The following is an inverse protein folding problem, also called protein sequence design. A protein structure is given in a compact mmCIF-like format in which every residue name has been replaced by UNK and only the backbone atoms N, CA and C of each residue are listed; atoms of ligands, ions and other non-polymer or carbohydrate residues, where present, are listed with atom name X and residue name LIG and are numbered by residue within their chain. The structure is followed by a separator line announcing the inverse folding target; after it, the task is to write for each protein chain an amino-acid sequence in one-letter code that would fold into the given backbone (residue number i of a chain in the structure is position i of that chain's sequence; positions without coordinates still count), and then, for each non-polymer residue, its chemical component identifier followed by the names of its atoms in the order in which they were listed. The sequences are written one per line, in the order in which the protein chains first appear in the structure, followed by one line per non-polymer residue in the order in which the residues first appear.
data_IF_660097312473
#
_entry.id   IF_660097312473
#
_cell.length_a   1.000
_cell.length_b   1.000
_cell.length_c   1.000
_cell.angle_alpha   90.00
_cell.angle_beta   90.00
_cell.angle_gamma   90.00
#
_symmetry.space_group_name_H-M   'P 1'
#
loop_
_entity.id
_entity.type
_entity.pdbx_description
1 polymer ?
#
# COMPACT_ATOMS: atom_id res chain seq x y z
N UNK A 1 11.93 10.06 -1.52
CA UNK A 1 13.09 9.13 -1.06
C UNK A 1 13.04 7.81 -2.31
N UNK A 2 11.97 7.61 -3.13
CA UNK A 2 11.96 6.68 -3.60
C UNK A 2 12.87 7.01 -5.32
N UNK A 3 12.98 8.32 -5.47
CA UNK A 3 13.70 8.91 -6.99
C UNK A 3 15.21 8.76 -6.82
N UNK A 4 15.57 8.93 -5.11
CA UNK A 4 17.03 8.58 -4.77
C UNK A 4 17.62 7.44 -4.92
N UNK A 5 16.98 6.00 -4.59
CA UNK A 5 17.37 4.88 -4.51
C UNK A 5 17.50 3.63 -5.91
N UNK A 6 18.06 4.69 -7.03
CA UNK A 6 17.71 4.30 -8.16
C UNK A 6 18.82 2.79 -8.23
N UNK A 7 18.23 1.65 -9.37
CA UNK A 7 19.71 1.00 -9.96
C UNK A 7 21.11 1.85 -10.50
N UNK A 8 21.82 0.82 -10.34
CA UNK A 8 23.20 1.22 -11.01
C UNK A 8 22.69 1.29 -12.60
N UNK A 9 21.99 0.68 -13.03
CA UNK A 9 21.88 0.78 -14.40
C UNK A 9 20.76 1.71 -15.04
N UNK A 10 20.46 2.36 -14.18
CA UNK A 10 19.54 3.60 -14.39
C UNK A 10 20.26 5.09 -14.64
N UNK A 11 19.63 4.99 -16.02
CA UNK A 11 20.72 6.68 -16.40
C UNK A 11 20.81 7.86 -15.43
N UNK A 12 19.74 8.15 -14.11
CA UNK A 12 19.34 8.86 -13.30
C UNK A 12 20.26 8.64 -11.82
N UNK A 13 21.06 7.06 -11.88
CA UNK A 13 21.74 6.61 -11.07
C UNK A 13 22.80 7.73 -10.26
N UNK A 14 22.87 7.91 -9.05
CA UNK A 14 23.87 9.15 -8.47
C UNK A 14 24.36 8.29 -7.02
N UNK A 15 25.04 7.26 -7.01
CA UNK A 15 25.33 7.21 -5.97
C UNK A 15 26.01 7.75 -4.11
N UNK A 16 26.15 9.10 -4.59
CA UNK A 16 26.17 10.01 -4.13
C UNK A 16 24.30 10.68 -3.06
N UNK A 17 23.60 10.66 -3.55
CA UNK A 17 22.23 10.36 -3.50
C UNK A 17 21.75 9.48 -3.06
N UNK A 18 22.15 8.23 -3.46
CA UNK A 18 21.93 6.71 -2.84
C UNK A 18 22.52 6.89 -1.49
N UNK A 19 23.55 7.14 -1.20
CA UNK A 19 24.40 7.17 0.01
C UNK A 19 23.47 7.85 1.20
N UNK A 20 22.66 9.13 0.65
CA UNK A 20 22.31 9.85 1.52
C UNK A 20 21.17 9.98 2.24
N UNK A 21 20.12 8.61 1.36
CA UNK A 21 18.62 8.08 1.79
C UNK A 21 18.83 6.47 2.50
N UNK A 22 20.20 6.46 2.22
CA UNK A 22 20.03 4.96 2.73
C UNK A 22 21.22 4.94 3.50
N UNK A 23 20.86 4.51 5.24
CA UNK A 23 21.82 4.03 5.92
C UNK A 23 22.18 2.59 6.48
N UNK A 24 22.71 1.96 5.66
CA UNK A 24 23.39 0.84 6.15
C UNK A 24 24.30 0.86 7.67
N UNK A 25 23.27 -0.04 8.62
CA UNK A 25 24.04 -0.39 9.85
C UNK A 25 25.17 -1.63 9.88
N UNK A 26 26.79 -0.83 9.97
CA UNK A 26 27.73 -2.15 10.43
C UNK A 26 28.35 -2.19 9.27
N UNK A 27 28.11 -1.79 8.44
CA UNK A 27 28.89 -1.67 6.75
C UNK A 27 28.46 -0.37 5.96
N UNK A 28 29.32 0.23 5.28
CA UNK A 28 29.28 1.01 4.17
C UNK A 28 29.25 0.35 2.60
N UNK A 29 29.52 -0.85 3.05
CA UNK A 29 29.42 -1.35 1.33
C UNK A 29 27.45 -2.15 0.98
N UNK A 30 27.42 -1.17 -0.42
CA UNK A 30 26.22 -1.61 -0.58
C UNK A 30 25.79 -2.63 -1.35
N UNK A 31 26.91 -3.32 -2.03
CA UNK A 31 27.13 -4.29 -2.90
C UNK A 31 25.81 -5.07 -3.28
N UNK A 32 25.97 -5.89 -2.14
CA UNK A 32 24.47 -6.85 -1.34
C UNK A 32 23.64 -6.47 -1.41
N UNK A 33 23.09 -5.25 -1.24
CA UNK A 33 21.93 -4.87 -1.53
C UNK A 33 21.32 -4.21 -2.93
N UNK A 34 22.62 -3.57 -3.51
CA UNK A 34 22.23 -3.80 -4.98
C UNK A 34 21.95 -4.72 -5.53
N UNK A 35 22.73 -5.68 -5.69
CA UNK A 35 22.95 -7.01 -6.57
C UNK A 35 21.81 -7.62 -5.92
N UNK A 36 21.07 -7.77 -4.75
CA UNK A 36 19.34 -7.96 -4.88
C UNK A 36 18.09 -7.40 -5.17
N UNK A 37 18.46 -5.81 -4.83
CA UNK A 37 17.73 -4.91 -5.54
C UNK A 37 17.81 -4.92 -7.84
N UNK A 38 19.12 -5.31 -7.68
CA UNK A 38 18.90 -5.52 -9.35
C UNK A 38 18.72 -6.89 -9.70
N UNK A 39 18.79 -7.84 -8.72
CA UNK A 39 17.67 -9.24 -9.17
C UNK A 39 16.34 -9.07 -8.91
N UNK A 40 15.59 -8.16 -7.58
CA UNK A 40 14.58 -8.29 -7.39
C UNK A 40 13.50 -7.55 -8.42
N UNK A 41 14.02 -6.76 -9.49
CA UNK A 41 13.92 -5.60 -10.18
C UNK A 41 13.65 -6.09 -11.73
N UNK A 42 14.52 -7.40 -12.01
CA UNK A 42 14.59 -8.31 -13.03
C UNK A 42 13.32 -9.60 -13.62
N UNK A 43 12.41 -8.92 -14.30
CA UNK A 43 10.91 -9.89 -14.60
C UNK A 43 11.53 -10.87 -15.17
N UNK A 44 12.59 -11.26 -15.59
CA UNK A 44 13.28 -12.37 -16.53
C UNK A 44 13.51 -13.56 -15.89
N UNK A 45 13.77 -13.22 -14.37
CA UNK A 45 14.13 -14.11 -13.01
C UNK A 45 12.91 -14.37 -12.30
N UNK A 46 12.48 -15.75 -12.39
CA UNK A 46 11.49 -16.33 -11.23
C UNK A 46 11.65 -15.91 -10.31
N UNK A 47 10.58 -15.53 -9.54
CA UNK A 47 10.77 -15.58 -8.06
C UNK A 47 10.97 -16.39 -7.20
N UNK A 48 10.68 -17.53 -7.49
CA UNK A 48 11.06 -18.51 -6.70
C UNK A 48 12.14 -19.13 -6.25
N UNK A 49 13.60 -18.34 -7.56
CA UNK A 49 14.95 -18.72 -7.61
C UNK A 49 15.07 -17.57 -6.67
N UNK A 50 14.87 -16.32 -6.80
CA UNK A 50 14.87 -14.85 -6.29
C UNK A 50 14.39 -15.06 -4.73
N UNK A 51 13.55 -16.01 -4.11
CA UNK A 51 13.33 -16.27 -2.61
C UNK A 51 14.61 -17.38 -2.31
N UNK A 52 14.37 -18.21 -3.23
CA UNK A 52 15.18 -19.22 -2.72
C UNK A 52 16.84 -19.18 -2.81
N UNK A 53 17.05 -17.96 -2.91
CA UNK A 53 18.43 -17.55 -2.57
C UNK A 53 18.68 -16.34 -1.94
N UNK A 54 17.70 -15.47 -2.18
CA UNK A 54 18.28 -13.75 -1.62
C UNK A 54 17.52 -13.48 -0.54
N UNK A 55 16.30 -14.51 -0.46
CA UNK A 55 15.36 -13.95 0.86
C UNK A 55 14.94 -15.28 1.82
N UNK A 56 15.15 -15.72 3.05
CA UNK A 56 14.11 -16.02 3.80
C UNK A 56 12.51 -16.22 3.85
N UNK A 57 11.84 -16.90 2.99
CA UNK A 57 10.62 -16.90 2.50
C UNK A 57 9.52 -17.07 3.05
N UNK A 58 10.01 -18.06 4.49
CA UNK A 58 9.21 -18.28 5.54
C UNK A 58 8.93 -17.37 6.42
N UNK A 59 10.27 -16.22 6.50
CA UNK A 59 10.54 -14.94 7.49
C UNK A 59 8.96 -14.02 6.88
N UNK A 60 9.91 -13.64 5.36
CA UNK A 60 8.48 -12.64 4.74
C UNK A 60 6.92 -13.12 4.79
N UNK A 61 6.97 -14.31 4.59
CA UNK A 61 5.39 -14.74 5.11
C UNK A 61 4.48 -14.84 5.88
N UNK A 62 5.79 -15.46 7.18
CA UNK A 62 5.12 -14.88 8.67
C UNK A 62 5.51 -13.13 8.89
N UNK A 63 5.99 -12.45 8.27
CA UNK A 63 6.19 -10.83 8.76
C UNK A 63 4.69 -10.71 7.94
N UNK A 64 4.83 -10.61 6.91
CA UNK A 64 3.22 -10.39 6.32
C UNK A 64 1.72 -11.16 6.81
N UNK A 65 2.17 -11.99 7.21
CA UNK A 65 1.07 -12.53 8.11
C UNK A 65 0.60 -11.85 9.05
N UNK A 66 1.73 -11.63 9.80
CA UNK A 66 1.23 -11.07 11.31
C UNK A 66 0.93 -9.37 10.91
N UNK A 67 1.30 -8.41 9.92
CA UNK A 67 0.96 -7.05 9.27
C UNK A 67 -0.65 -6.87 8.85
N UNK A 68 -1.17 -8.24 8.16
CA UNK A 68 -2.22 -8.46 7.42
C UNK A 68 -2.98 -8.82 8.78
N UNK A 69 -2.85 -9.86 9.31
CA UNK A 69 -3.95 -10.24 10.23
C UNK A 69 -4.25 -8.77 11.33
N UNK A 70 -3.38 -7.68 11.26
CA UNK A 70 -3.37 -6.92 12.70
C UNK A 70 -3.87 -5.80 11.93
N UNK A 71 -4.32 -5.93 10.33
CA UNK A 71 -4.13 -4.59 9.96
C UNK A 71 -3.33 -3.63 9.95
N UNK A 72 -2.12 -3.86 10.32
CA UNK A 72 -0.97 -2.56 9.75
C UNK A 72 -0.40 -2.21 8.97
N UNK A 73 -1.03 -1.12 8.28
CA UNK A 73 -0.90 -0.32 7.01
C UNK A 73 0.46 0.28 6.39
N UNK A 74 0.63 0.59 7.34
CA UNK A 74 1.74 1.20 7.51
C UNK A 74 3.12 0.92 7.04
N UNK A 75 3.21 -0.59 6.63
CA UNK A 75 4.60 -1.27 6.86
C UNK A 75 4.76 -1.69 5.33
N UNK A 76 4.41 -1.38 4.85
CA UNK A 76 3.94 -1.30 2.87
C UNK A 76 5.73 -1.02 1.98
N UNK A 77 5.94 -0.08 2.57
CA UNK A 77 7.30 0.93 2.52
C UNK A 77 8.15 1.53 3.40
N UNK A 78 7.74 1.60 4.38
CA UNK A 78 8.50 1.52 5.72
C UNK A 78 8.17 0.76 7.55
N UNK A 79 8.65 1.37 8.32
CA UNK A 79 8.33 0.59 9.76
C UNK A 79 8.73 -0.87 9.14
N UNK A 80 9.89 -1.33 9.00
CA UNK A 80 10.70 -2.73 8.57
C UNK A 80 12.14 -2.31 8.42
N UNK A 81 12.60 -3.23 9.15
CA UNK A 81 14.62 -3.37 8.80
C UNK A 81 14.58 -4.29 7.95
N UNK A 82 15.43 -4.30 7.12
CA UNK A 82 16.05 -5.54 5.98
C UNK A 82 17.08 -5.47 6.90
N UNK A 83 17.41 -7.09 7.07
CA UNK A 83 18.71 -7.00 7.54
C UNK A 83 19.41 -9.04 6.93
N UNK A 84 20.76 -8.69 6.77
CA UNK A 84 21.38 -9.70 6.04
C UNK A 84 22.67 -9.89 6.74
N UNK A 85 22.75 -11.10 6.68
CA UNK A 85 24.35 -11.64 7.94
C UNK A 85 25.56 -11.33 6.64
N UNK A 86 26.33 -11.22 7.29
CA UNK A 86 27.45 -10.92 6.28
C UNK A 86 27.98 -12.23 5.39
N UNK A 87 27.64 -13.61 6.28
CA UNK A 87 28.08 -14.46 5.44
C UNK A 87 27.22 -15.18 4.89
N UNK A 88 25.95 -14.49 4.55
CA UNK A 88 24.80 -14.89 3.69
C UNK A 88 24.52 -14.44 3.01
N UNK A 89 23.86 -14.29 1.71
CA UNK A 89 22.79 -13.63 0.80
C UNK A 89 21.46 -13.23 0.98
N UNK A 90 21.17 -14.23 2.16
CA UNK A 90 20.01 -14.07 2.67
C UNK A 90 19.60 -12.71 2.90
N UNK A 91 18.14 -12.45 2.44
CA UNK A 91 17.58 -11.44 3.15
C UNK A 91 16.30 -11.59 4.65
N UNK A 92 16.30 -11.28 5.22
CA UNK A 92 15.09 -10.99 6.26
C UNK A 92 14.81 -9.84 6.24
N UNK A 93 13.31 -10.27 6.79
CA UNK A 93 12.48 -8.51 7.33
C UNK A 93 12.30 -8.86 8.45
N UNK A 94 12.50 -7.14 9.42
CA UNK A 94 12.60 -7.46 10.57
C UNK A 94 10.97 -6.23 10.90
N UNK A 95 10.46 -6.60 12.03
CA UNK A 95 9.69 -5.85 12.63
C UNK A 95 10.40 -4.38 12.94
N UNK A 96 9.38 -3.36 12.59
CA UNK A 96 10.45 -2.06 13.61
C UNK A 96 8.59 -1.54 13.23
N UNK A 97 8.11 -0.56 14.47
CA UNK A 97 6.94 0.57 14.96
C UNK A 97 5.49 -0.05 14.42
N UNK A 98 5.25 -0.93 15.67
CA UNK A 98 3.71 -1.78 14.75
C UNK A 98 2.82 -0.83 15.90
N UNK A 99 2.88 0.65 15.56
CA UNK A 99 2.00 1.12 16.59
C UNK A 99 0.51 1.22 15.67
N UNK A 100 0.97 1.25 14.56
CA UNK A 100 -0.22 1.60 13.80
C UNK A 100 -1.17 0.46 12.82
N UNK A 101 -0.59 -0.64 13.65
CA UNK A 101 -1.70 -1.86 13.94
C UNK A 101 -3.09 -1.52 15.22
N UNK A 102 -4.20 -2.60 14.46
CA UNK A 102 -5.29 -2.58 15.27
C UNK A 102 -5.87 -1.19 15.57
N UNK A 103 -5.75 -0.04 14.33
CA UNK A 103 -6.22 0.37 14.74
C UNK A 103 -7.88 1.12 13.77
N UNK A 104 -8.60 0.11 13.30
CA UNK A 104 -9.77 0.27 12.42
C UNK A 104 -10.82 0.90 13.54
N UNK A 105 -11.08 0.55 14.67
CA UNK A 105 -12.25 1.04 15.84
C UNK A 105 -11.47 2.29 15.98
N UNK A 106 -10.46 2.87 16.10
CA UNK A 106 -9.96 4.12 17.21
C UNK A 106 -10.25 4.49 16.12
N UNK A 107 -9.74 4.48 14.88
CA UNK A 107 -9.85 5.76 13.67
C UNK A 107 -10.96 5.81 13.43
N UNK A 108 -12.21 5.21 13.64
CA UNK A 108 -13.71 5.57 13.19
C UNK A 108 -14.26 6.02 14.14
N UNK A 109 -13.88 6.05 15.34
CA UNK A 109 -14.10 7.45 16.56
C UNK A 109 -13.66 8.88 16.09
N UNK A 110 -12.31 9.18 15.03
CA UNK A 110 -12.10 10.43 14.66
C UNK A 110 -12.94 10.82 13.13
N UNK A 111 -13.71 9.99 12.71
CA UNK A 111 -14.03 9.68 11.22
C UNK A 111 -13.37 9.43 10.63
N UNK A 112 -12.20 9.02 10.65
CA UNK A 112 -11.77 8.73 9.44
C UNK A 112 -11.95 7.16 8.84
N UNK A 113 -12.03 7.72 7.81
CA UNK A 113 -12.75 6.72 6.91
C UNK A 113 -12.07 6.19 5.62
N UNK A 114 -11.78 4.87 6.18
CA UNK A 114 -10.57 3.91 5.31
C UNK A 114 -11.87 3.21 4.16
N UNK A 115 -13.10 3.51 4.04
CA UNK A 115 -14.02 2.70 3.51
C UNK A 115 -13.74 2.19 1.76
N UNK A 116 -13.18 3.14 1.37
CA UNK A 116 -13.17 2.93 -0.25
C UNK A 116 -11.39 3.13 -0.34
N UNK A 117 -10.47 2.80 0.68
CA UNK A 117 -9.41 2.30 0.43
C UNK A 117 -8.94 1.26 0.17
N UNK A 118 -8.13 1.15 -1.06
CA UNK A 118 -6.98 0.01 -1.36
C UNK A 118 -6.21 -0.46 -0.20
N UNK A 119 -6.10 -0.02 0.86
CA UNK A 119 -5.07 0.21 2.24
C UNK A 119 -5.67 -0.99 3.12
N UNK A 120 -6.28 -2.21 2.65
CA UNK A 120 -6.54 -3.45 3.21
C UNK A 120 -5.71 -4.67 2.42
N UNK A 121 -5.78 -6.06 3.15
CA UNK A 121 -5.50 -6.75 2.88
C UNK A 121 -4.37 -7.19 1.83
N UNK A 122 -4.06 -8.33 0.81
CA UNK A 122 -2.98 -7.83 0.07
C UNK A 122 -2.58 -6.96 -0.98
N UNK A 123 -4.29 -5.90 -1.48
CA UNK A 123 -3.67 -4.76 -1.84
C UNK A 123 -3.17 -3.84 -1.55
N UNK A 124 -2.73 -3.54 0.01
CA UNK A 124 -2.03 -2.90 0.70
C UNK A 124 -1.08 -2.97 -0.10
N UNK A 125 0.14 -4.37 0.33
CA UNK A 125 1.21 -4.33 -0.40
C UNK A 125 1.43 -4.27 -1.64
N UNK A 126 0.48 -4.32 -2.74
CA UNK A 126 0.76 -4.80 -4.31
C UNK A 126 2.18 -3.54 -4.99
N UNK A 127 1.63 -1.99 -4.16
CA UNK A 127 2.23 -1.27 -4.56
C UNK A 127 3.87 -1.88 -4.69
N UNK A 128 4.25 -2.49 -3.95
CA UNK A 128 5.94 -2.87 -3.33
C UNK A 128 6.38 -4.10 -4.05
N UNK A 129 7.42 -3.46 -5.08
CA UNK A 129 7.89 -4.90 -5.95
C UNK A 129 7.97 -6.34 -5.25
N UNK A 130 8.99 -6.11 -4.06
CA UNK A 130 9.34 -7.25 -3.68
C UNK A 130 7.65 -8.29 -2.84
N UNK A 131 6.41 -7.63 -2.78
CA UNK A 131 5.44 -8.51 -2.12
C UNK A 131 4.41 -8.66 -3.47
N UNK A 132 4.30 -7.89 -4.55
CA UNK A 132 3.70 -7.95 -5.31
C UNK A 132 3.93 -9.34 -6.41
N UNK A 133 5.84 -9.51 -6.11
CA UNK A 133 6.27 -10.52 -7.24
C UNK A 133 5.84 -11.64 -5.86
N UNK A 134 6.27 -11.53 -4.67
CA UNK A 134 5.30 -12.59 -3.47
C UNK A 134 4.37 -13.16 -4.29
N UNK A 135 3.59 -12.28 -4.21
CA UNK A 135 2.19 -12.54 -4.22
C UNK A 135 1.57 -12.97 -5.53
N UNK A 136 2.05 -12.62 -6.70
CA UNK A 136 2.25 -13.40 -7.95
C UNK A 136 2.39 -14.72 -8.06
N UNK A 137 3.39 -15.44 -7.35
CA UNK A 137 3.96 -16.34 -6.94
C UNK A 137 3.21 -17.73 -6.19
N UNK A 138 2.18 -18.28 -6.52
CA UNK A 138 1.72 -19.54 -5.90
C UNK A 138 1.75 -20.03 -4.96
N UNK A 139 3.54 -20.91 -4.98
CA UNK A 139 4.32 -21.31 -3.67
C UNK A 139 4.48 -20.67 -2.83
N UNK A 140 4.61 -18.69 -3.17
CA UNK A 140 4.74 -18.40 -2.13
C UNK A 140 3.34 -17.85 -1.21
N UNK A 141 2.05 -17.46 -2.06
CA UNK A 141 0.70 -17.32 -1.33
C UNK A 141 0.35 -18.58 -0.86
N UNK A 142 0.90 -20.22 -1.01
CA UNK A 142 0.41 -21.08 -0.19
C UNK A 142 0.94 -21.49 1.13
N UNK A 143 2.22 -20.93 1.03
CA UNK A 143 3.36 -20.28 2.42
C UNK A 143 2.43 -19.33 3.07
N UNK A 144 1.72 -18.19 2.55
CA UNK A 144 1.34 -17.21 3.46
C UNK A 144 -0.13 -17.39 3.95
N UNK A 145 -0.95 -18.24 2.94
CA UNK A 145 -1.92 -19.01 3.44
C UNK A 145 -1.51 -19.58 5.05
N UNK A 146 -0.74 -20.68 4.71
CA UNK A 146 -0.09 -21.51 6.29
C UNK A 146 0.12 -20.83 7.34
N UNK A 147 0.96 -19.70 6.81
CA UNK A 147 1.22 -18.47 8.23
C UNK A 147 0.14 -17.93 8.94
N UNK A 148 -0.72 -17.67 7.90
CA UNK A 148 -2.27 -16.65 8.18
C UNK A 148 -3.38 -17.80 9.47
N UNK A 149 -2.81 -18.54 8.76
CA UNK A 149 -3.97 -20.14 9.43
C UNK A 149 -3.05 -20.33 10.94
N UNK A 150 -1.91 -20.59 10.85
CA UNK A 150 -1.43 -20.20 12.12
C UNK A 150 -1.41 -19.19 13.48
N UNK A 151 -1.34 -17.92 12.43
CA UNK A 151 -0.79 -16.75 13.33
C UNK A 151 -2.43 -16.54 13.86
N UNK A 152 -3.11 -17.06 13.05
CA UNK A 152 -5.10 -16.54 13.18
C UNK A 152 -5.00 -17.64 14.52
N UNK A 153 -4.74 -18.96 13.88
CA UNK A 153 -5.19 -20.09 15.34
C UNK A 153 -4.48 -19.59 16.69
N UNK A 154 -3.30 -19.07 16.55
CA UNK A 154 -2.30 -18.41 17.82
C UNK A 154 -2.93 -16.94 18.29
N UNK A 155 -3.56 -16.51 17.60
CA UNK A 155 -4.35 -14.88 18.16
C UNK A 155 -5.47 -15.07 18.23
N UNK A 156 -6.13 -16.03 18.32
CA UNK A 156 -7.54 -16.00 19.13
C UNK A 156 -8.21 -15.25 19.59
N UNK A 157 -9.32 -15.10 19.98
CA UNK A 157 -10.01 -14.27 20.83
C UNK A 157 -10.10 -14.28 22.34
N UNK A 158 -9.71 -15.33 22.75
CA UNK A 158 -9.46 -15.66 24.02
C UNK A 158 -8.14 -15.48 24.55
N UNK A 159 -7.47 -15.60 23.98
CA UNK A 159 -5.31 -15.13 23.71
C UNK A 159 -5.79 -13.83 24.07
N UNK A 160 -6.00 -12.97 23.01
CA UNK A 160 -6.13 -11.58 22.87
C UNK A 160 -6.43 -10.94 23.79
N UNK A 161 -8.15 -11.61 24.18
CA UNK A 161 -8.84 -10.93 25.42
C UNK A 161 -8.30 -10.75 26.61
N UNK A 162 -7.47 -12.44 26.86
CA UNK A 162 -6.89 -12.60 28.21
C UNK A 162 -5.67 -11.28 28.16
N UNK A 163 -4.63 -10.85 27.28
CA UNK A 163 -3.62 -10.18 27.12
C UNK A 163 -3.98 -8.76 27.22
N UNK A 164 -4.98 -8.33 26.21
CA UNK A 164 -5.19 -7.04 26.45
C UNK A 164 -6.09 -7.10 27.90
N UNK A 165 -6.72 -7.90 28.70
CA UNK A 165 -7.07 -7.70 29.70
C UNK A 165 -6.10 -7.68 31.19
N UNK A 166 -4.58 -8.49 31.00
CA UNK A 166 -3.46 -8.44 31.68
C UNK A 166 -2.65 -6.99 31.73
N UNK A 167 -2.87 -6.47 30.44
CA UNK A 167 -2.37 -5.27 29.82
C UNK A 167 -2.64 -3.93 30.22
N UNK A 168 -4.18 -4.13 30.89
CA UNK A 168 -4.90 -3.23 31.02
C UNK A 168 -4.82 -2.97 32.51
N UNK A 169 -4.49 -4.14 33.38
CA UNK A 169 -4.16 -4.19 34.93
C UNK A 169 -3.11 -3.36 35.43
N UNK A 170 -1.91 -3.53 34.15
CA UNK A 170 -0.91 -2.50 34.46
C UNK A 170 -1.04 -1.21 34.02
N UNK A 171 -1.46 -0.89 32.83
CA UNK A 171 -1.13 0.49 31.41
C UNK A 171 -2.26 1.61 32.29
N UNK A 172 -3.52 1.30 32.78
CA UNK A 172 -4.90 2.09 33.24
C UNK A 172 -4.34 2.84 34.42
N UNK A 173 -3.86 2.50 35.32
CA UNK A 173 -3.48 3.30 36.37
C UNK A 173 -2.25 4.42 35.59
N UNK A 174 -1.68 4.56 34.56
CA UNK A 174 -1.07 5.25 33.98
C UNK A 174 -1.78 6.56 32.79
N UNK A 175 -2.37 5.81 32.15
CA UNK A 175 -2.76 6.47 30.85
C UNK A 175 -3.96 7.67 31.85
N UNK A 176 -4.52 7.70 32.98
CA UNK A 176 -5.42 8.80 32.79
C UNK A 176 -4.23 9.90 33.64
N UNK A 177 -3.37 9.72 34.37
CA UNK A 177 -2.36 10.70 35.16
C UNK A 177 -1.53 11.26 34.27
N UNK A 178 -1.17 12.32 34.60
CA UNK A 178 0.42 12.83 34.15
C UNK A 178 1.40 12.13 34.02
N UNK A 179 2.25 12.09 33.10
CA UNK A 179 2.02 12.76 31.68
C UNK A 179 0.99 12.15 31.14
N UNK A 180 0.68 11.31 31.07
CA UNK A 180 0.30 10.32 29.62
C UNK A 180 -1.33 11.04 29.43
N UNK A 181 -2.30 11.56 30.36
CA UNK A 181 -3.40 11.99 30.57
C UNK A 181 -2.90 13.55 29.46
N UNK A 182 -2.20 14.14 29.56
CA UNK A 182 -2.21 15.28 28.84
C UNK A 182 -1.79 14.69 26.82
N UNK A 183 -1.89 13.59 26.65
CA UNK A 183 -1.48 13.28 25.07
C UNK A 183 -3.07 12.22 25.03
N UNK A 184 -3.58 11.81 25.78
CA UNK A 184 -4.28 10.79 25.49
C UNK A 184 -5.41 11.83 25.28
N UNK A 185 -6.04 11.14 23.87
CA UNK A 185 -7.00 11.41 22.71
C UNK A 185 -8.71 10.72 23.36
N UNK A 186 -8.31 9.61 23.83
CA UNK A 186 -9.56 9.06 24.03
C UNK A 186 -10.33 9.66 25.34
N UNK A 187 -11.67 9.34 25.38
CA UNK A 187 -12.43 9.00 26.82
C UNK A 187 -12.26 7.63 27.40
N UNK A 188 -12.68 7.48 28.75
CA UNK A 188 -12.51 6.03 29.48
C UNK A 188 -13.42 4.94 28.32
N UNK A 189 -14.51 5.93 27.90
CA UNK A 189 -15.38 4.79 27.06
C UNK A 189 -15.04 4.44 26.01
N UNK A 190 -14.28 5.83 24.91
CA UNK A 190 -13.22 5.19 23.78
C UNK A 190 -12.75 4.08 24.44
N UNK A 191 -11.73 4.16 24.74
CA UNK A 191 -10.35 3.35 25.45
C UNK A 191 -11.30 1.72 25.92
N UNK A 192 -12.25 1.61 26.50
CA UNK A 192 -12.81 0.67 26.75
C UNK A 192 -13.49 -0.01 25.59
N UNK A 193 -13.93 0.61 24.41
CA UNK A 193 -14.65 0.08 23.16
C UNK A 193 -13.31 -0.25 22.45
N UNK A 194 -12.24 0.54 22.29
CA UNK A 194 -11.01 0.24 21.57
C UNK A 194 -10.28 -0.95 22.22
N UNK A 195 -10.16 -1.09 23.11
CA UNK A 195 -9.57 -2.27 23.77
C UNK A 195 -10.57 -3.75 24.33
N UNK A 196 -11.81 -3.43 23.83
CA UNK A 196 -12.71 -4.67 23.33
C UNK A 196 -12.77 -5.12 22.24
N UNK A 197 -12.56 -4.37 21.30
CA UNK A 197 -12.42 -4.53 19.52
C UNK A 197 -11.51 -5.39 19.00
N UNK A 198 -10.53 -5.38 19.74
CA UNK A 198 -8.69 -5.93 18.76
C UNK A 198 -8.98 -7.29 18.95
N UNK A 199 -9.57 -8.08 19.22
CA UNK A 199 -9.86 -9.47 18.78
C UNK A 199 -10.83 -9.68 17.81
N UNK A 200 -11.65 -8.80 17.64
CA UNK A 200 -12.53 -8.59 16.41
C UNK A 200 -12.01 -8.26 15.48
N UNK A 201 -11.54 -7.39 15.42
CA UNK A 201 -10.30 -6.64 14.30
C UNK A 201 -9.57 -7.62 13.78
N UNK A 202 -8.71 -8.56 14.25
CA UNK A 202 -8.00 -9.72 13.99
C UNK A 202 -8.96 -10.21 13.18
N UNK A 203 -10.11 -10.99 13.54
CA UNK A 203 -11.35 -11.50 12.79
C UNK A 203 -11.82 -11.12 11.47
N UNK A 204 -11.73 -9.87 11.59
CA UNK A 204 -11.95 -8.59 10.61
C UNK A 204 -10.90 -8.80 9.65
N UNK A 205 -9.69 -9.09 10.13
CA UNK A 205 -8.48 -8.93 9.18
C UNK A 205 -8.29 -9.93 8.66
N UNK A 206 -8.66 -10.99 8.66
CA UNK A 206 -8.36 -12.42 8.71
C UNK A 206 -9.62 -12.43 7.18
N UNK A 207 -10.54 -12.18 7.60
CA UNK A 207 -11.51 -12.17 6.27
C UNK A 207 -11.39 -11.23 5.28
N UNK A 208 -10.74 -10.20 5.56
CA UNK A 208 -10.23 -9.19 4.37
C UNK A 208 -9.12 -10.06 3.85
N UNK A 209 -8.63 -10.55 4.05
CA UNK A 209 -6.80 -11.18 3.59
C UNK A 209 -7.76 -12.08 2.50
N UNK A 210 -8.25 -12.91 2.68
CA UNK A 210 -8.51 -13.88 1.81
C UNK A 210 -9.64 -12.57 0.71
N UNK A 211 -10.87 -12.24 1.34
CA UNK A 211 -11.74 -11.32 -0.03
C UNK A 211 -10.94 -10.40 -0.24
N UNK A 212 -9.59 -9.78 -0.18
CA UNK A 212 -9.01 -9.00 -1.35
C UNK A 212 -8.68 -9.84 -2.65
N UNK A 213 -8.13 -11.29 -2.26
CA UNK A 213 -7.86 -11.47 -3.79
C UNK A 213 -9.45 -11.82 -4.79
N UNK A 214 -10.52 -11.59 -4.54
CA UNK A 214 -11.38 -11.39 -5.09
C UNK A 214 -11.51 -10.13 -5.87
N UNK A 215 -10.37 -8.94 -5.27
CA UNK A 215 -10.93 -7.76 -5.63
C UNK A 215 -9.70 -7.61 -7.21
N UNK A 216 -9.89 -6.66 -8.34
CA UNK A 216 -8.69 -6.40 -8.88
C UNK A 216 -7.47 -5.69 -8.04
N UNK A 217 -5.88 -6.09 -8.48
CA UNK A 217 -5.16 -5.24 -8.00
C UNK A 217 -5.56 -3.87 -8.03
N UNK A 218 -4.98 -3.00 -7.12
CA UNK A 218 -4.88 -1.41 -7.41
C UNK A 218 -3.33 -1.36 -8.63
N UNK A 219 -3.55 -0.07 -9.47
CA UNK A 219 -2.38 0.36 -10.10
C UNK A 219 -2.49 1.89 -10.37
N UNK A 220 -1.25 2.40 -11.10
CA UNK A 220 -0.90 3.91 -10.64
C UNK A 220 -1.98 4.53 -12.33
N UNK A 221 -1.85 5.45 -12.10
CA UNK A 221 -2.69 6.24 -13.32
C UNK A 221 -1.62 7.43 -13.90
N UNK A 222 -0.87 6.95 -14.94
CA UNK A 222 -0.34 7.92 -15.64
C UNK A 222 -0.27 9.67 -16.00
N UNK A 223 0.92 10.22 -15.85
CA UNK A 223 0.45 11.53 -16.49
C UNK A 223 0.03 11.66 -17.96
N UNK A 224 -1.27 12.45 -17.92
CA UNK A 224 -2.07 12.67 -19.07
C UNK A 224 -0.75 13.46 -20.32
N UNK A 225 -0.93 12.88 -21.46
CA UNK A 225 0.25 13.39 -22.40
C UNK A 225 -0.71 14.09 -23.68
N UNK A 226 -0.12 15.42 -24.69
CA UNK A 226 -0.99 15.72 -25.20
C UNK A 226 -0.17 15.30 -26.87
N UNK A 227 -1.23 15.30 -27.04
CA UNK A 227 -0.84 14.88 -28.90
C UNK A 227 -1.81 15.38 -29.89
N UNK A 228 -1.18 15.64 -30.98
CA UNK A 228 -2.39 15.84 -32.19
C UNK A 228 -3.63 17.10 -31.74
N UNK A 229 -3.47 17.27 -30.40
CA UNK A 229 -4.23 18.42 -29.64
C UNK A 229 -5.42 17.76 -28.98
N UNK A 230 -5.02 16.84 -28.37
CA UNK A 230 -5.68 15.93 -27.85
C UNK A 230 -4.82 15.32 -26.15
N UNK A 231 -5.68 15.35 -25.47
CA UNK A 231 -5.01 14.37 -24.26
C UNK A 231 -5.17 13.10 -24.11
N UNK A 232 -4.12 12.31 -24.45
CA UNK A 232 -4.15 10.71 -24.08
C UNK A 232 -3.76 10.45 -23.03
N UNK A 233 -4.82 9.21 -22.37
CA UNK A 233 -5.06 9.50 -20.50
C UNK A 233 -4.39 7.94 -20.71
N UNK A 234 -3.49 7.33 -19.96
CA UNK A 234 -2.96 6.46 -19.57
C UNK A 234 -2.86 5.79 -18.23
N UNK A 235 -2.87 4.52 -17.82
CA UNK A 235 -2.88 4.03 -16.47
C UNK A 235 -2.18 2.74 -16.56
N UNK A 236 -1.94 2.04 -15.97
CA UNK A 236 -0.88 0.86 -15.27
C UNK A 236 -2.26 -0.31 -15.55
N UNK A 237 -1.68 -1.51 -16.23
CA UNK A 237 -3.02 -2.71 -16.51
C UNK A 237 -2.68 -3.01 -14.88
N UNK A 238 -4.31 -3.52 -14.38
CA UNK A 238 -4.61 -3.51 -13.05
C UNK A 238 -3.99 -5.20 -13.12
N UNK A 239 -4.03 -6.22 -12.38
CA UNK A 239 -4.17 -7.69 -12.37
C UNK A 239 -4.77 -8.11 -11.22
N UNK A 240 -5.59 -9.23 -11.58
CA UNK A 240 -6.51 -10.21 -11.08
C UNK A 240 -6.36 -11.80 -11.03
N UNK A 241 -5.99 -12.27 -9.57
CA UNK A 241 -5.79 -13.49 -9.07
C UNK A 241 -6.68 -14.68 -10.15
N UNK A 242 -7.81 -14.48 -10.39
CA UNK A 242 -8.57 -15.52 -10.92
C UNK A 242 -8.45 -15.32 -12.34
N UNK A 243 -7.47 -14.30 -13.16
CA UNK A 243 -7.82 -13.89 -14.04
C UNK A 243 -9.08 -13.27 -15.30
N UNK A 244 -9.39 -13.23 -14.38
CA UNK A 244 -10.91 -12.79 -15.11
C UNK A 244 -10.91 -11.11 -15.97
N UNK A 245 -11.66 -11.04 -17.08
CA UNK A 245 -11.43 -10.16 -18.03
C UNK A 245 -12.08 -8.58 -16.54
N UNK A 246 -11.06 -7.40 -17.73
CA UNK A 246 -11.24 -6.38 -16.54
C UNK A 246 -11.89 -5.46 -17.61
N UNK A 247 -12.23 -4.52 -16.92
CA UNK A 247 -12.98 -3.21 -17.69
C UNK A 247 -12.66 -1.92 -17.07
N UNK A 248 -12.71 -1.28 -17.34
CA UNK A 248 -11.89 -0.09 -16.93
C UNK A 248 -12.93 1.14 -17.13
N UNK A 249 -13.25 1.93 -16.11
CA UNK A 249 -13.78 3.37 -16.15
C UNK A 249 -13.27 4.70 -15.77
N UNK A 250 -12.54 5.61 -17.09
CA UNK A 250 -11.73 6.74 -16.93
C UNK A 250 -12.90 8.27 -16.52
N UNK A 251 -12.37 8.80 -15.70
CA UNK A 251 -13.46 10.42 -15.45
C UNK A 251 -12.86 11.42 -15.27
N UNK A 252 -12.79 12.36 -16.16
CA UNK A 252 -11.91 13.57 -15.77
C UNK A 252 -12.99 14.87 -15.12
N UNK A 253 -12.41 15.20 -14.59
CA UNK A 253 -13.65 16.02 -13.96
C UNK A 253 -12.67 17.86 -13.48
N UNK A 254 -13.05 18.78 -12.87
CA UNK A 254 -12.93 19.94 -12.99
C UNK A 254 -12.65 20.52 -11.38
N UNK A 255 -13.37 19.24 -10.36
CA UNK A 255 -13.20 19.24 -9.13
C UNK A 255 -12.93 17.85 -8.83
N UNK A 256 -12.26 17.72 -7.69
CA UNK A 256 -12.06 16.30 -7.15
C UNK A 256 -12.62 15.49 -6.26
N UNK A 257 -13.85 16.06 -6.15
CA UNK A 257 -15.25 15.38 -5.84
C UNK A 257 -16.26 15.14 -7.06
N UNK A 258 -15.95 15.28 -8.19
CA UNK A 258 -16.95 14.64 -9.52
C UNK A 258 -17.91 15.05 -9.42
N UNK A 259 -18.24 16.12 -9.10
CA UNK A 259 -19.85 17.03 -9.40
C UNK A 259 -19.75 17.42 -10.17
N UNK A 260 -18.66 17.86 -11.26
CA UNK A 260 -18.39 18.53 -12.88
C UNK A 260 -17.41 17.78 -13.70
N UNK A 261 -18.16 16.52 -13.84
CA UNK A 261 -17.39 15.39 -14.95
C UNK A 261 -17.45 16.19 -16.32
N UNK A 262 -16.25 16.74 -16.76
CA UNK A 262 -16.09 16.73 -17.96
C UNK A 262 -15.83 15.58 -18.88
N UNK A 263 -15.47 14.92 -18.82
CA UNK A 263 -14.88 13.44 -19.88
C UNK A 263 -15.88 12.02 -19.33
N UNK A 264 -16.41 11.01 -19.61
CA UNK A 264 -16.27 9.86 -18.86
C UNK A 264 -16.34 8.52 -20.08
N UNK A 265 -15.88 7.83 -19.82
CA UNK A 265 -15.65 6.49 -20.69
C UNK A 265 -15.56 5.24 -19.82
N UNK A 266 -16.39 4.48 -20.28
CA UNK A 266 -16.28 3.06 -19.39
C UNK A 266 -16.36 1.77 -20.94
N UNK A 267 -15.96 0.73 -19.85
CA UNK A 267 -16.02 -0.86 -20.67
C UNK A 267 -14.56 -0.25 -21.50
N UNK A 268 -13.75 0.00 -21.05
CA UNK A 268 -12.64 0.35 -21.86
C UNK A 268 -11.81 -1.08 -21.88
N UNK A 269 -11.51 -1.70 -22.68
CA UNK A 269 -10.27 -3.09 -22.21
C UNK A 269 -9.14 -2.68 -22.22
N UNK A 270 -8.71 -1.77 -22.59
CA UNK A 270 -7.23 -1.31 -22.57
C UNK A 270 -7.08 -0.11 -21.94
N UNK A 271 -5.60 -0.05 -21.23
CA UNK A 271 -5.70 1.27 -20.05
C UNK A 271 -5.41 2.09 -20.57
N UNK A 272 -6.20 2.81 -21.41
CA UNK A 272 -5.55 4.07 -22.13
C UNK A 272 -7.33 4.34 -22.63
N UNK A 273 -7.52 5.77 -22.68
CA UNK A 273 -8.80 6.34 -23.25
C UNK A 273 -7.97 8.21 -24.03
N UNK A 274 -8.65 8.80 -24.78
CA UNK A 274 -8.57 9.76 -25.40
C UNK A 274 -9.61 11.19 -25.19
N UNK A 275 -9.19 12.53 -25.00
CA UNK A 275 -10.44 13.13 -25.35
C UNK A 275 -9.77 14.57 -25.56
N UNK A 276 -10.76 15.48 -26.05
CA UNK A 276 -10.24 16.95 -26.74
C UNK A 276 -9.07 17.44 -25.38
N UNK A 277 -8.19 18.44 -25.66
CA UNK A 277 -7.66 18.71 -24.98
C UNK A 277 -8.24 20.08 -24.02
N UNK A 278 -8.34 20.01 -22.97
CA UNK A 278 -9.14 20.91 -22.17
C UNK A 278 -8.03 22.77 -22.32
N UNK A 279 -8.61 23.32 -21.76
CA UNK A 279 -8.21 24.83 -21.57
C UNK A 279 -7.64 24.90 -20.48
N UNK A 280 -6.76 25.85 -19.96
CA UNK A 280 -5.88 25.96 -19.01
C UNK A 280 -6.94 25.98 -17.77
N UNK A 281 -5.89 25.03 -16.69
CA UNK A 281 -6.67 24.69 -15.49
C UNK A 281 -6.30 23.45 -15.05
N UNK A 282 -6.33 23.17 -13.97
CA UNK A 282 -7.03 22.32 -12.70
C UNK A 282 -7.01 21.36 -12.92
N UNK A 283 -7.24 19.91 -13.12
CA UNK A 283 -8.31 18.78 -13.33
C UNK A 283 -8.00 18.07 -13.15
N UNK A 284 -8.85 16.69 -12.60
CA UNK A 284 -8.81 15.31 -11.85
C UNK A 284 -9.05 14.23 -12.63
N UNK A 285 -8.38 13.24 -12.72
CA UNK A 285 -8.88 12.01 -13.44
C UNK A 285 -8.79 11.17 -12.20
N UNK A 286 -9.80 10.10 -12.55
CA UNK A 286 -10.19 9.14 -11.19
C UNK A 286 -10.24 7.78 -12.98
N UNK A 287 -9.51 6.63 -12.28
CA UNK A 287 -9.91 5.53 -13.26
C UNK A 287 -10.07 4.03 -12.29
N UNK A 288 -11.10 4.05 -12.19
CA UNK A 288 -11.63 2.34 -11.74
C UNK A 288 -12.07 0.96 -13.07
N UNK A 289 -11.41 0.41 -12.33
CA UNK A 289 -10.91 -1.19 -12.77
C UNK A 289 -12.26 -2.11 -12.39
N UNK A 290 -12.78 -3.10 -12.76
CA UNK A 290 -14.12 -3.96 -12.57
C UNK A 290 -14.04 -5.16 -12.99
N UNK A 291 -13.75 -6.25 -12.37
CA UNK A 291 -13.78 -7.85 -13.04
C UNK A 291 -15.17 -8.31 -13.35
N UNK A 292 -15.04 -9.60 -13.48
CA UNK A 292 -16.55 -10.07 -14.45
C UNK A 292 -17.09 -10.27 -12.99
N UNK A 293 -16.64 -11.04 -12.36
CA UNK A 293 -17.26 -10.68 -11.00
C UNK A 293 -18.07 -9.72 -10.12
N UNK A 294 -17.48 -8.67 -10.76
CA UNK A 294 -18.40 -7.39 -10.52
C UNK A 294 -17.35 -6.51 -8.98
N UNK A 295 -16.26 -6.76 -8.69
CA UNK A 295 -15.63 -6.38 -7.46
C UNK A 295 -14.60 -5.40 -8.39
N UNK A 296 -14.82 -4.18 -7.93
CA UNK A 296 -14.39 -3.07 -8.66
C UNK A 296 -13.10 -2.62 -7.36
N UNK A 297 -12.17 -1.56 -8.07
CA UNK A 297 -10.93 -1.49 -7.44
C UNK A 297 -10.47 0.22 -8.09
N UNK A 298 -9.95 0.82 -6.79
CA UNK A 298 -9.87 2.68 -7.35
C UNK A 298 -7.78 2.50 -7.55
N UNK A 299 -7.70 3.37 -8.37
CA UNK A 299 -5.93 2.94 -8.41
C UNK A 299 -4.80 3.70 -7.14
N UNK A 300 -3.97 4.14 -6.83
CA UNK A 300 -3.14 3.75 -5.61
C UNK A 300 -3.39 5.42 -5.92
N UNK A 301 -3.58 6.20 -6.88
CA UNK A 301 -3.12 7.52 -6.50
C UNK A 301 -3.79 8.25 -5.86
N UNK A 302 -3.69 9.10 -5.11
CA UNK A 302 -4.95 10.00 -4.14
C UNK A 302 -4.47 11.26 -3.76
N UNK A 303 -5.36 11.94 -4.02
CA UNK A 303 -5.57 14.27 -3.85
C UNK A 303 -5.52 13.88 -2.16
N UNK A 304 -5.13 14.89 -1.77
CA UNK A 304 -4.83 15.50 -0.55
C UNK A 304 -5.43 16.57 -0.28
N UNK A 305 -6.13 16.86 0.79
CA UNK A 305 -7.64 18.10 1.28
C UNK A 305 -7.40 18.13 2.54
N UNK A 306 -7.94 19.11 3.30
CA UNK A 306 -7.40 19.52 4.42
C UNK A 306 -8.92 18.38 4.85
N UNK A 307 -9.43 17.78 4.62
CA UNK A 307 -10.29 16.67 5.51
C UNK A 307 -9.68 15.06 5.11
N UNK A 308 -8.42 15.31 4.29
CA UNK A 308 -7.84 13.94 4.41
C UNK A 308 -7.80 13.49 2.94
N UNK A 309 -7.13 12.07 2.82
CA UNK A 309 -6.99 11.60 1.31
C UNK A 309 -8.55 11.39 0.79
N UNK A 310 -8.10 11.26 -1.03
CA UNK A 310 -9.48 11.15 -1.73
C UNK A 310 -8.60 10.12 -2.38
N UNK A 311 -8.72 8.62 -2.13
CA UNK A 311 -8.34 7.49 -3.26
C UNK A 311 -8.41 7.31 -4.58
N UNK A 312 -7.71 7.15 -5.37
CA UNK A 312 -8.13 6.79 -6.60
C UNK A 312 -7.78 8.00 -7.93
N UNK A 313 -7.50 9.09 -7.26
CA UNK A 313 -7.66 10.58 -7.88
C UNK A 313 -6.35 11.23 -8.34
N UNK A 314 -6.05 10.99 -9.62
CA UNK A 314 -4.63 11.76 -9.97
C UNK A 314 -4.94 13.39 -10.24
N UNK A 315 -4.21 14.62 -9.46
CA UNK A 315 -4.54 15.81 -9.89
C UNK A 315 -3.30 16.05 -10.83
N UNK A 316 -3.88 16.75 -12.05
CA UNK A 316 -3.01 16.95 -13.16
C UNK A 316 -3.31 18.84 -13.26
N UNK A 317 -2.46 19.70 -14.21
CA UNK A 317 -2.81 21.21 -14.88
C UNK A 317 -2.79 20.45 -16.40
N UNK A 318 -3.25 21.49 -17.08
CA UNK A 318 -3.36 21.91 -18.34
C UNK A 318 -2.66 23.27 -17.97
N UNK A 319 -1.53 23.70 -18.65
CA UNK A 319 -0.54 25.24 -18.71
C UNK A 319 -1.26 26.07 -20.30
N UNK A 320 -1.15 27.11 -19.46
CA UNK A 320 -1.18 28.28 -20.81
C UNK A 320 -0.61 27.96 -22.06
N UNK A 321 0.48 27.22 -22.06
CA UNK A 321 1.46 26.81 -23.58
C UNK A 321 0.60 25.29 -24.00
N UNK A 322 -0.27 24.87 -23.28
CA UNK A 322 -0.82 23.37 -23.78
C UNK A 322 -0.28 21.86 -23.32
N UNK A 323 0.80 22.64 -22.22
CA UNK A 323 1.77 21.23 -21.61
C UNK A 323 0.67 20.98 -20.26
N UNK A 324 1.24 19.77 -19.95
CA UNK A 324 0.76 18.78 -18.81
C UNK A 324 1.84 18.95 -17.46
N UNK A 325 0.94 19.36 -16.26
CA UNK A 325 1.64 19.33 -15.05
C UNK A 325 1.41 18.18 -14.27
N UNK A 326 2.17 17.83 -13.45
CA UNK A 326 1.35 16.97 -12.09
C UNK A 326 1.50 18.10 -11.15
N UNK A 327 0.45 17.85 -10.17
CA UNK A 327 0.61 18.32 -8.47
C UNK A 327 1.89 18.32 -8.10
N UNK A 328 2.60 19.40 -8.26
CA UNK A 328 3.85 19.28 -7.49
C UNK A 328 4.02 19.08 -5.68
N UNK A 329 2.87 19.20 -4.82
CA UNK A 329 2.55 19.74 -3.62
C UNK A 329 1.96 18.61 -2.83
N UNK A 330 2.40 17.01 -3.55
CA UNK A 330 1.78 15.74 -2.83
C UNK A 330 3.12 14.84 -2.51
N UNK A 331 4.01 16.02 -1.87
CA UNK A 331 4.83 15.79 -0.83
C UNK A 331 4.06 15.06 0.53
N UNK A 332 3.65 13.79 0.76
CA UNK A 332 3.61 13.39 1.93
C UNK A 332 4.44 13.13 3.04
#
# INVERSE_FOLDING_TARGET
YEDDLKLTTDPDYDEKKFEQHLETKGSSDHTKLLEMLQVLNDDSIPMEEILGRYFNAENIAYWMAFQLLTGNVDTQNRNCYLYSPLNSETWYILDWDNDGMLRHTEDSLYNYSEADSWEWGVSNYWGNTLFRRCLQTESFRARLDAAIEELHSYMNAERIDSMVAHYRTITEQFVWQMPDIANERLTPAQYDTVANSLSTEIEENYRHYYDSYYYPMPFYIGVPAVQDNKLHLVWDAAYDFDAESLVYTVEVAADYTFQNVLFRQENLMLPEAEMDLLPAGQYFMRVRVTNESGYTQDAFDYYVTDAGKIYGVKCFYVMTDGSIAEDIYVEG
#
